data_IF_516038912108
#
_entry.id   IF_516038912108
#
_cell.length_a   1.000
_cell.length_b   1.000
_cell.length_c   1.000
_cell.angle_alpha   90.00
_cell.angle_beta   90.00
_cell.angle_gamma   90.00
#
_symmetry.space_group_name_H-M   'P 1'
#
loop_
_entity.id
_entity.type
_entity.pdbx_description
1 polymer ?
#
# COMPACT_ATOMS: atom_id res chain seq x y z
N UNK A 1 -2.34 -4.96 13.69
CA UNK A 1 -1.70 -5.09 12.20
C UNK A 1 -3.11 -4.46 11.11
N UNK A 2 -3.45 -3.74 10.78
CA UNK A 2 -4.98 -3.22 10.08
C UNK A 2 -5.31 -4.51 9.17
N UNK A 3 -5.69 -5.16 9.13
CA UNK A 3 -6.11 -6.51 8.09
C UNK A 3 -6.60 -5.97 6.88
N UNK A 4 -7.07 -4.88 6.69
CA UNK A 4 -7.79 -4.52 5.18
C UNK A 4 -6.25 -4.02 4.89
N UNK A 5 -5.01 -4.06 4.62
CA UNK A 5 -3.94 -3.41 4.53
C UNK A 5 -3.20 -5.06 4.62
N UNK A 6 -3.35 -5.64 4.58
CA UNK A 6 -3.12 -7.20 4.38
C UNK A 6 -3.70 -7.88 2.85
N UNK A 7 -5.05 -7.40 2.55
CA UNK A 7 -5.40 -7.43 1.20
C UNK A 7 -5.01 -7.00 -0.08
N UNK A 8 -4.10 -5.74 0.35
CA UNK A 8 -3.32 -5.09 -0.69
C UNK A 8 -2.58 -5.40 -1.26
N UNK A 9 -1.89 -6.48 -0.53
CA UNK A 9 -0.82 -7.33 -1.30
C UNK A 9 -0.87 -8.84 -1.04
N UNK A 10 -1.83 -9.06 -2.29
CA UNK A 10 -1.98 -10.72 -2.57
C UNK A 10 -1.12 -11.46 -2.55
N UNK A 11 -1.21 -12.90 -2.38
CA UNK A 11 0.46 -13.92 -2.62
C UNK A 11 -0.15 -15.30 -3.05
N UNK A 12 -1.78 -15.19 -3.50
CA UNK A 12 -1.50 -16.51 -3.64
C UNK A 12 -0.95 -16.99 -5.66
N UNK A 13 -0.70 -15.86 -6.41
CA UNK A 13 -0.50 -16.37 -7.56
C UNK A 13 1.04 -16.21 -7.95
N UNK A 14 1.48 -16.34 -8.61
CA UNK A 14 2.56 -16.77 -8.91
C UNK A 14 3.32 -15.41 -9.29
N UNK A 15 2.33 -14.50 -10.18
CA UNK A 15 2.25 -13.34 -10.77
C UNK A 15 2.71 -12.46 -9.74
N UNK A 16 1.78 -12.36 -8.51
CA UNK A 16 1.34 -11.30 -7.32
C UNK A 16 2.85 -11.26 -7.16
N UNK A 17 3.66 -12.58 -6.50
CA UNK A 17 4.57 -12.82 -5.99
C UNK A 17 6.11 -11.91 -6.55
N UNK A 18 5.88 -12.23 -8.13
CA UNK A 18 6.99 -11.86 -8.90
C UNK A 18 6.44 -10.00 -9.20
N UNK A 19 5.45 -10.01 -9.12
CA UNK A 19 5.33 -8.34 -9.44
C UNK A 19 5.89 -7.60 -8.03
N UNK A 20 5.52 -8.20 -6.98
CA UNK A 20 5.64 -7.61 -5.74
C UNK A 20 7.50 -7.78 -5.52
N UNK A 21 7.57 -8.34 -5.85
CA UNK A 21 9.21 -8.97 -5.80
C UNK A 21 9.66 -7.95 -6.33
N UNK A 22 9.58 -7.55 -7.78
CA UNK A 22 9.48 -6.38 -9.24
C UNK A 22 9.78 -5.13 -8.47
N UNK A 23 8.65 -5.31 -7.70
CA UNK A 23 8.77 -3.56 -6.77
C UNK A 23 9.65 -3.35 -5.97
N UNK A 24 9.76 -3.84 -5.34
CA UNK A 24 11.29 -4.10 -3.68
C UNK A 24 12.71 -4.11 -4.24
N UNK A 25 12.58 -4.68 -5.82
CA UNK A 25 14.08 -4.74 -6.28
C UNK A 25 14.12 -3.37 -7.32
N UNK A 26 12.85 -2.79 -7.64
CA UNK A 26 12.78 -1.87 -8.28
C UNK A 26 13.64 -0.63 -8.16
N UNK A 27 13.67 -0.51 -5.85
CA UNK A 27 13.63 0.33 -5.73
C UNK A 27 15.77 0.74 -5.86
N UNK A 28 16.15 -0.27 -5.57
CA UNK A 28 18.30 -0.51 -5.70
C UNK A 28 18.21 -1.19 -6.95
N UNK A 29 17.25 -1.99 -8.51
CA UNK A 29 17.90 -2.07 -9.04
C UNK A 29 17.70 -1.01 -10.44
N UNK A 30 16.77 -0.25 -10.34
CA UNK A 30 16.18 0.39 -11.54
C UNK A 30 17.27 1.69 -11.70
N UNK A 31 17.84 1.50 -11.00
CA UNK A 31 18.92 2.94 -11.03
C UNK A 31 20.18 2.49 -11.41
N UNK A 32 20.64 1.15 -11.41
CA UNK A 32 22.24 0.55 -11.27
C UNK A 32 21.76 -0.73 -12.06
N UNK A 33 21.29 -1.44 -12.58
CA UNK A 33 20.97 -2.53 -12.97
C UNK A 33 20.58 -2.70 -14.71
N UNK A 34 20.96 -2.89 -15.66
CA UNK A 34 20.26 -3.37 -17.03
C UNK A 34 19.70 -5.19 -17.20
N UNK A 35 19.18 -5.56 -16.03
CA UNK A 35 18.91 -6.91 -16.33
C UNK A 35 17.56 -6.44 -15.33
N UNK A 36 17.41 -5.26 -14.94
CA UNK A 36 15.93 -4.73 -14.59
C UNK A 36 14.45 -4.86 -15.61
N UNK A 37 14.00 -5.86 -15.51
CA UNK A 37 13.03 -5.71 -16.54
C UNK A 37 11.52 -6.02 -16.14
N UNK A 38 10.61 -5.32 -15.72
CA UNK A 38 9.21 -5.32 -15.57
C UNK A 38 8.12 -5.39 -17.02
N UNK A 39 7.08 -6.73 -17.15
CA UNK A 39 6.34 -6.25 -18.49
C UNK A 39 5.28 -5.09 -17.74
N UNK A 40 4.42 -4.48 -19.03
CA UNK A 40 3.18 -3.56 -18.41
C UNK A 40 2.19 -4.49 -17.98
N UNK A 41 2.03 -5.72 -18.18
CA UNK A 41 0.96 -6.42 -17.53
C UNK A 41 1.43 -5.71 -15.74
N UNK A 42 2.49 -6.43 -15.32
CA UNK A 42 2.96 -6.17 -13.98
C UNK A 42 2.93 -4.90 -13.45
N UNK A 43 3.65 -3.73 -14.34
CA UNK A 43 3.80 -2.41 -13.89
C UNK A 43 1.88 -1.87 -13.35
N UNK A 44 1.43 -2.42 -14.63
CA UNK A 44 -0.06 -1.98 -14.16
C UNK A 44 -0.88 -2.67 -12.94
N UNK A 45 -0.57 -3.77 -12.81
CA UNK A 45 -1.07 -4.56 -11.82
C UNK A 45 -0.50 -3.69 -10.17
N UNK A 46 0.89 -3.27 -10.59
CA UNK A 46 1.59 -2.66 -9.50
C UNK A 46 0.78 -1.20 -9.19
N UNK A 47 0.57 -0.70 -10.28
CA UNK A 47 0.09 0.64 -10.02
C UNK A 47 -1.31 0.78 -9.29
N UNK A 48 -2.60 -0.57 -10.15
CA UNK A 48 -3.52 -1.18 -9.35
C UNK A 48 -3.46 -1.02 -7.47
N UNK A 49 -2.34 -1.95 -7.37
CA UNK A 49 -2.63 -2.56 -5.89
C UNK A 49 -2.11 -1.02 -5.41
N UNK A 50 -0.92 -0.08 -5.63
CA UNK A 50 -0.76 1.64 -5.14
C UNK A 50 -2.35 1.87 -4.76
N UNK A 51 -2.37 2.22 -5.61
CA UNK A 51 -3.88 2.96 -5.93
C UNK A 51 -4.41 2.69 -4.53
N UNK A 52 -4.93 1.51 -4.40
CA UNK A 52 -6.01 1.11 -3.73
C UNK A 52 -5.18 0.78 -2.31
N UNK A 53 -4.05 0.95 -1.92
CA UNK A 53 -2.90 1.23 -0.83
C UNK A 53 -3.57 2.88 -0.46
N UNK A 54 -3.46 3.58 -1.44
CA UNK A 54 -3.09 5.12 -1.08
C UNK A 54 -4.63 5.23 -0.63
N UNK A 55 -5.40 4.74 -1.02
CA UNK A 55 -7.27 5.12 -0.63
C UNK A 55 -7.79 4.43 0.79
N UNK A 56 -6.89 3.00 0.94
CA UNK A 56 -7.45 2.36 2.39
C UNK A 56 -6.84 3.08 3.46
N UNK A 57 -5.23 3.90 3.49
CA UNK A 57 -4.60 4.47 3.73
C UNK A 57 -5.00 6.01 4.32
N UNK A 58 -5.65 6.54 3.19
CA UNK A 58 -6.46 7.73 3.31
C UNK A 58 -7.49 7.75 4.21
N UNK A 59 -8.46 6.68 3.89
CA UNK A 59 -9.34 6.39 4.61
C UNK A 59 -9.56 5.80 6.31
N UNK A 60 -7.85 5.10 6.61
CA UNK A 60 -7.40 4.93 7.69
C UNK A 60 -7.83 6.30 8.43
N UNK A 61 -6.44 6.90 8.04
CA UNK A 61 -6.20 8.07 8.55
C UNK A 61 -6.91 9.11 8.82
N UNK A 62 -7.89 9.20 8.13
CA UNK A 62 -9.19 10.46 8.31
C UNK A 62 -9.93 9.89 9.54
N UNK A 63 -10.30 8.46 9.49
CA UNK A 63 -11.17 8.08 10.85
C UNK A 63 -10.25 8.09 11.61
N UNK A 64 -9.11 7.96 11.98
CA UNK A 64 -7.71 7.77 13.39
C UNK A 64 -8.31 9.43 13.70
N UNK A 65 -8.38 10.32 12.53
CA UNK A 65 -8.07 11.72 13.16
C UNK A 65 -9.17 11.94 13.82
N UNK A 66 -10.79 11.95 13.04
CA UNK A 66 -11.98 11.67 13.93
C UNK A 66 -12.27 11.65 14.72
N UNK A 67 -11.58 10.08 14.79
CA UNK A 67 -11.66 9.63 16.28
C UNK A 67 -10.88 10.53 17.53
N UNK A 68 -9.67 10.80 17.50
CA UNK A 68 -8.81 11.72 18.05
C UNK A 68 -9.39 13.37 18.54
N UNK A 69 -9.90 13.90 17.65
CA UNK A 69 -10.79 14.69 17.45
C UNK A 69 -11.98 14.90 18.53
N UNK A 70 -12.62 13.82 18.24
CA UNK A 70 -14.03 13.45 19.19
C UNK A 70 -13.35 13.01 20.50
N UNK A 71 -12.60 12.37 21.01
CA UNK A 71 -11.97 12.00 22.01
C UNK A 71 -10.87 12.95 22.72
N UNK A 72 -10.60 14.35 22.09
CA UNK A 72 -10.14 15.51 22.16
C UNK A 72 -11.41 16.42 22.55
N UNK A 73 -12.69 16.44 22.52
CA UNK A 73 -13.31 17.35 22.53
C UNK A 73 -13.88 17.80 23.96
N UNK A 74 -13.62 18.80 24.45
CA UNK A 74 -13.67 19.04 26.02
C UNK A 74 -15.26 18.32 26.54
N UNK A 75 -15.54 17.22 26.79
CA UNK A 75 -16.50 16.36 27.56
C UNK A 75 -16.17 16.04 29.01
N UNK A 76 -14.55 15.62 28.91
CA UNK A 76 -14.17 15.24 30.17
C UNK A 76 -13.72 16.76 31.59
N UNK A 77 -14.12 17.55 31.14
CA UNK A 77 -14.37 18.85 32.40
C UNK A 77 -15.69 18.45 32.90
N UNK A 78 -15.81 17.85 34.10
CA UNK A 78 -16.78 17.89 34.76
C UNK A 78 -16.67 16.94 36.42
#
# INVERSE_FOLDING_TARGET
MEPRLRSVWPTESKFEKRAYNLLREAYIKARYSREYAISEDELAWLAERVAILQDLVRELGSARIAQLEESSSPSHIS
#
